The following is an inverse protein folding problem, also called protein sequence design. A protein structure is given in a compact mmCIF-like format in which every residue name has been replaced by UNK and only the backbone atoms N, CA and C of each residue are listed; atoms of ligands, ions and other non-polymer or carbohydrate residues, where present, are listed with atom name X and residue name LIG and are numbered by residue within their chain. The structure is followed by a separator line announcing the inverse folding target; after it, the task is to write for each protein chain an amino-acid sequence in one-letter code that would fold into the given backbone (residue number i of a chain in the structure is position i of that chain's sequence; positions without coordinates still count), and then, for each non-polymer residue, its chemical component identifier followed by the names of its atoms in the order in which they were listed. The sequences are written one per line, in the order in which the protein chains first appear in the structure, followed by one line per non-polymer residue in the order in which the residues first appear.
data_IF_436864071137
#
_entry.id   IF_436864071137
#
_cell.length_a   1.000
_cell.length_b   1.000
_cell.length_c   1.000
_cell.angle_alpha   90.00
_cell.angle_beta   90.00
_cell.angle_gamma   90.00
#
_symmetry.space_group_name_H-M   'P 1'
#
loop_
_entity.id
_entity.type
_entity.pdbx_description
1 polymer ?
#
# COMPACT_ATOMS: atom_id res chain seq x y z
N UNK A 1 -5.11 -2.34 24.07
CA UNK A 1 -5.63 -1.13 22.96
C UNK A 1 -4.55 0.05 22.77
N UNK A 2 -3.94 -0.45 21.63
CA UNK A 2 -3.13 0.87 21.46
C UNK A 2 -3.27 1.46 19.83
N UNK A 3 -3.87 0.01 18.95
CA UNK A 3 -4.14 -0.04 17.53
C UNK A 3 -4.72 1.01 16.62
N UNK A 4 -5.66 1.45 17.91
CA UNK A 4 -7.08 2.00 16.88
C UNK A 4 -6.66 3.60 16.15
N UNK A 5 -5.23 4.00 17.23
CA UNK A 5 -5.69 5.47 16.66
C UNK A 5 -4.52 5.69 15.33
N UNK A 6 -3.10 4.85 15.73
CA UNK A 6 -2.37 4.78 14.23
C UNK A 6 -3.07 4.21 13.20
N UNK A 7 -4.26 3.36 13.21
CA UNK A 7 -4.73 2.88 12.10
C UNK A 7 -5.73 4.30 11.48
N UNK A 8 -6.01 5.14 12.21
CA UNK A 8 -6.95 6.40 11.65
C UNK A 8 -6.28 7.18 10.83
N UNK A 9 -4.93 7.96 11.30
CA UNK A 9 -3.95 8.39 11.04
C UNK A 9 -3.33 8.16 9.70
N UNK A 10 -2.98 6.84 9.42
CA UNK A 10 -2.63 6.26 8.50
C UNK A 10 -3.86 5.96 7.39
N UNK A 11 -4.83 5.64 7.50
CA UNK A 11 -5.65 5.98 6.30
C UNK A 11 -5.98 7.11 5.77
N UNK A 12 -5.94 8.51 7.03
CA UNK A 12 -6.19 9.65 6.27
C UNK A 12 -5.08 9.93 5.31
N UNK A 13 -4.15 9.60 5.64
CA UNK A 13 -2.22 9.78 4.95
C UNK A 13 -2.82 9.18 3.61
N UNK A 14 -3.02 7.80 3.61
CA UNK A 14 -2.96 6.86 2.14
C UNK A 14 -4.19 7.58 1.88
N UNK A 15 -5.53 7.82 2.17
CA UNK A 15 -6.55 8.79 1.10
C UNK A 15 -6.04 9.86 0.76
N UNK A 16 -5.36 10.78 1.25
CA UNK A 16 -4.63 11.49 0.49
C UNK A 16 -3.61 11.44 -0.69
N UNK A 17 -2.69 10.57 -0.31
CA UNK A 17 -2.05 9.86 -1.53
C UNK A 17 -2.94 9.31 -2.37
N UNK A 18 -3.52 8.51 -2.59
CA UNK A 18 -4.65 8.08 -3.40
C UNK A 18 -5.33 9.50 -4.37
N UNK A 19 -5.94 10.13 -3.44
CA UNK A 19 -6.12 11.49 -4.29
C UNK A 19 -4.88 11.95 -5.15
N UNK A 20 -3.77 12.16 -4.76
CA UNK A 20 -2.95 12.80 -5.40
C UNK A 20 -2.80 12.22 -6.66
N UNK A 21 -2.72 10.46 -6.77
CA UNK A 21 -2.67 9.91 -7.43
C UNK A 21 -3.82 9.50 -8.54
N UNK A 22 -4.94 10.16 -8.26
CA UNK A 22 -6.25 10.37 -8.92
C UNK A 22 -6.11 11.89 -10.02
N UNK A 23 -5.29 12.74 -9.05
CA UNK A 23 -4.85 13.98 -10.18
C UNK A 23 -3.43 13.57 -10.85
N UNK A 24 -3.82 12.77 -11.20
CA UNK A 24 -2.02 12.42 -12.68
C UNK A 24 -0.85 12.35 -11.86
N UNK A 25 -0.83 12.35 -10.25
CA UNK A 25 0.30 12.25 -9.85
C UNK A 25 1.35 10.58 -9.21
N UNK A 26 2.28 10.79 -9.97
CA UNK A 26 2.78 9.15 -9.14
C UNK A 26 3.40 9.44 -8.01
N UNK A 27 2.73 8.31 -6.55
CA UNK A 27 3.32 8.52 -5.52
C UNK A 27 3.93 6.98 -5.31
N UNK A 28 5.36 7.06 -5.08
CA UNK A 28 6.05 5.67 -4.41
C UNK A 28 6.25 5.85 -2.70
N UNK A 29 5.93 4.95 -1.87
CA UNK A 29 5.58 4.89 -0.71
C UNK A 29 5.99 3.62 -0.54
N UNK A 30 6.24 3.53 1.05
CA UNK A 30 7.45 1.95 1.80
C UNK A 30 5.88 2.32 3.11
N UNK A 31 5.17 1.60 3.49
CA UNK A 31 4.78 1.26 4.35
C UNK A 31 5.17 0.33 5.13
N UNK A 32 5.65 0.39 6.94
CA UNK A 32 5.99 -0.65 7.48
C UNK A 32 4.70 -1.36 8.29
N UNK A 33 4.29 -2.49 7.67
CA UNK A 33 3.35 -3.14 8.20
C UNK A 33 1.82 -2.80 7.89
N UNK A 34 1.39 -2.62 7.12
CA UNK A 34 0.21 -2.08 6.09
C UNK A 34 -1.20 -2.98 7.10
N UNK A 35 -2.13 -2.19 7.61
CA UNK A 35 -3.13 -2.98 8.08
C UNK A 35 -3.74 -3.86 6.23
N UNK A 36 -4.64 -4.63 7.11
CA UNK A 36 -5.73 -5.17 5.52
C UNK A 36 -6.59 -4.09 4.84
N UNK A 37 -6.84 -2.97 5.28
CA UNK A 37 -7.64 -1.62 5.24
C UNK A 37 -6.89 -1.03 4.14
N UNK A 38 -5.72 -0.74 4.47
CA UNK A 38 -4.46 0.20 4.00
C UNK A 38 -3.94 -0.27 2.93
N UNK A 39 -3.74 -1.78 2.88
CA UNK A 39 -3.33 -2.86 1.77
C UNK A 39 -4.53 -2.38 0.39
N UNK A 40 -5.18 -2.45 0.92
CA UNK A 40 -6.36 -2.53 0.11
C UNK A 40 -6.43 -1.17 -0.79
N UNK A 41 -5.94 0.10 -0.32
CA UNK A 41 -5.86 0.95 -1.28
C UNK A 41 -4.72 1.36 -1.81
N UNK A 42 -3.69 0.43 -2.04
CA UNK A 42 -2.64 0.34 -3.17
C UNK A 42 -3.29 -0.12 -4.50
N UNK A 43 -2.94 0.24 -5.61
CA UNK A 43 -3.53 0.18 -6.80
C UNK A 43 -2.11 -1.21 -7.96
N UNK A 44 -0.44 -0.36 -7.08
CA UNK A 44 0.06 -0.85 -7.92
C UNK A 44 1.36 -1.99 -6.18
N UNK A 45 2.33 -2.99 -6.28
CA UNK A 45 2.42 -3.36 -5.14
C UNK A 45 4.20 -4.03 -5.83
N UNK A 46 5.05 -3.81 -4.94
CA UNK A 46 6.23 -4.22 -5.12
C UNK A 46 6.69 -5.11 -4.03
N UNK A 47 6.74 -6.62 -4.13
CA UNK A 47 7.09 -6.85 -3.07
C UNK A 47 8.74 -7.72 -3.09
N UNK A 48 9.42 -7.26 -2.14
CA UNK A 48 10.84 -8.02 -2.38
C UNK A 48 11.57 -8.44 -1.20
N UNK A 49 12.09 -9.68 -1.62
CA UNK A 49 12.58 -11.10 -0.71
C UNK A 49 14.20 -11.05 -0.99
N UNK A 50 14.81 -10.70 0.27
CA UNK A 50 16.39 -10.53 0.51
C UNK A 50 16.83 -9.18 -0.54
N UNK A 51 16.26 -7.86 -0.50
CA UNK A 51 16.68 -7.35 -1.64
C UNK A 51 16.09 -7.33 -3.15
N UNK A 52 15.68 -8.68 -3.75
CA UNK A 52 15.46 -8.68 -5.31
C UNK A 52 13.48 -9.02 -5.23
N UNK A 53 13.43 -8.54 -6.50
CA UNK A 53 12.04 -7.92 -6.54
C UNK A 53 11.30 -9.49 -7.08
N UNK A 54 10.46 -9.69 -6.03
CA UNK A 54 9.52 -10.80 -6.03
C UNK A 54 8.06 -11.08 -6.98
N UNK A 55 7.77 -9.71 -6.52
CA UNK A 55 6.63 -9.38 -7.74
C UNK A 55 6.08 -7.61 -7.93
N UNK A 56 6.08 -7.47 -8.88
CA UNK A 56 5.54 -5.88 -9.31
C UNK A 56 4.40 -5.83 -9.81
N UNK A 57 3.45 -5.24 -9.84
CA UNK A 57 2.24 -5.42 -10.62
C UNK A 57 0.61 -4.96 -10.15
N UNK A 58 -0.52 -4.90 -9.99
CA UNK A 58 -1.74 -4.62 -9.56
C UNK A 58 -1.78 -5.71 -8.38
N UNK A 59 -2.34 -4.99 -7.33
CA UNK A 59 -2.54 -5.53 -5.88
C UNK A 59 -3.34 -6.79 -5.72
N UNK A 60 -4.30 -6.60 -6.73
CA UNK A 60 -5.35 -7.78 -7.22
C UNK A 60 -4.44 -9.27 -7.59
N UNK A 61 -4.02 -8.83 -8.52
CA UNK A 61 -3.27 -10.50 -8.94
C UNK A 61 -1.91 -10.58 -8.44
N UNK A 62 -1.70 -10.23 -7.27
CA UNK A 62 -1.07 -10.67 -5.96
C UNK A 62 -1.38 -11.77 -5.30
N UNK A 63 -2.48 -12.07 -4.95
CA UNK A 63 -2.31 -13.61 -4.30
C UNK A 63 -2.72 -15.00 -5.65
N UNK A 64 -2.68 -15.05 -6.78
CA UNK A 64 -2.68 -15.45 -8.18
C UNK A 64 -1.03 -15.72 -8.17
N UNK A 65 -0.19 -14.61 -8.20
CA UNK A 65 1.21 -15.00 -8.19
C UNK A 65 2.04 -16.54 -7.09
N UNK A 66 1.37 -16.14 -5.79
CA UNK A 66 2.09 -17.19 -4.84
C UNK A 66 1.24 -18.15 -4.77
#
# INVERSE_FOLDING_TARGET
RRFTKDSASTHNVMHFVTRLCKENKTVICTIHQPSSLVYEMFTNVVILTVGETVYFGPREHTIDHF
#
